data_IF_228724525294
#
_entry.id   IF_228724525294
#
_cell.length_a   1.000
_cell.length_b   1.000
_cell.length_c   1.000
_cell.angle_alpha   90.00
_cell.angle_beta   90.00
_cell.angle_gamma   90.00
#
_symmetry.space_group_name_H-M   'P 1'
#
loop_
_entity.id
_entity.type
_entity.pdbx_description
1 polymer ?
#
# COMPACT_ATOMS: atom_id res chain seq x y z
N UNK A 1 14.31 -12.36 3.32
CA UNK A 1 13.88 -10.78 3.57
C UNK A 1 14.66 -9.60 3.28
N UNK A 2 13.75 -8.29 3.07
CA UNK A 2 14.50 -6.93 2.32
C UNK A 2 14.13 -6.11 2.93
N UNK A 3 15.12 -4.84 3.17
CA UNK A 3 14.51 -3.67 4.12
C UNK A 3 14.95 -2.57 3.38
N UNK A 4 14.60 -1.35 3.43
CA UNK A 4 15.06 0.12 2.39
C UNK A 4 15.19 0.73 3.75
N UNK A 5 16.36 1.61 3.71
CA UNK A 5 16.71 2.52 4.17
C UNK A 5 16.96 4.37 2.93
N UNK A 6 16.48 5.59 4.02
CA UNK A 6 16.91 6.35 3.50
C UNK A 6 17.88 7.40 4.28
N UNK A 7 19.58 7.60 3.60
CA UNK A 7 19.70 8.74 3.80
C UNK A 7 20.54 9.69 2.52
N UNK A 8 20.35 11.03 3.34
CA UNK A 8 20.60 12.32 2.27
C UNK A 8 22.00 12.05 1.30
N UNK A 9 22.95 10.94 1.31
CA UNK A 9 24.04 11.06 0.11
C UNK A 9 23.94 9.88 -0.48
N UNK A 10 23.14 8.85 -0.03
CA UNK A 10 23.11 7.40 -1.06
C UNK A 10 22.41 7.26 -2.04
N UNK A 11 22.61 6.72 -3.11
CA UNK A 11 21.67 6.10 -3.62
C UNK A 11 20.87 4.99 -3.72
N UNK A 12 19.05 5.03 -3.96
CA UNK A 12 18.17 4.46 -2.88
C UNK A 12 19.06 2.93 -3.25
N UNK A 13 19.08 2.07 -2.03
CA UNK A 13 19.05 0.78 -1.93
C UNK A 13 18.47 0.10 -1.16
N UNK A 14 17.92 -1.80 -1.43
CA UNK A 14 17.58 -2.52 -0.84
C UNK A 14 18.54 -3.18 0.00
N UNK A 15 18.95 -3.62 1.08
CA UNK A 15 19.42 -4.74 1.41
C UNK A 15 18.75 -6.32 1.25
N UNK A 16 19.61 -6.99 0.45
CA UNK A 16 19.72 -8.45 0.45
C UNK A 16 20.63 -9.36 1.28
N UNK A 17 19.24 -10.21 1.84
CA UNK A 17 20.14 -11.66 2.70
C UNK A 17 20.28 -12.80 1.75
N UNK A 18 21.91 -12.95 1.79
CA UNK A 18 22.72 -13.56 1.22
C UNK A 18 22.52 -15.23 1.98
N UNK A 19 21.67 -15.62 2.89
CA UNK A 19 21.63 -16.62 3.97
C UNK A 19 22.91 -16.36 4.88
N UNK A 20 23.86 -15.63 4.79
CA UNK A 20 24.71 -15.16 6.08
C UNK A 20 25.11 -14.12 6.52
N UNK A 21 24.74 -12.71 5.19
CA UNK A 21 24.95 -11.47 6.02
C UNK A 21 24.09 -10.90 4.68
N UNK A 22 24.03 -9.42 5.15
CA UNK A 22 23.24 -8.55 4.88
C UNK A 22 24.15 -7.84 3.62
N UNK A 23 23.54 -7.45 2.24
CA UNK A 23 24.49 -7.14 1.26
C UNK A 23 23.61 -5.62 0.75
N UNK A 24 23.98 -4.82 0.64
CA UNK A 24 23.47 -3.45 -0.34
C UNK A 24 22.97 -3.95 -2.18
N UNK A 25 22.17 -3.85 -2.40
CA UNK A 25 21.61 -3.67 -3.75
C UNK A 25 21.32 -2.33 -3.93
N UNK A 26 21.62 -2.23 -5.46
CA UNK A 26 21.05 -0.44 -5.63
C UNK A 26 19.59 -0.74 -6.57
N UNK A 27 18.89 0.37 -5.86
CA UNK A 27 17.61 0.89 -6.74
C UNK A 27 17.82 2.04 -7.71
N UNK A 28 17.17 1.23 -8.65
CA UNK A 28 17.17 2.63 -9.82
C UNK A 28 16.15 3.78 -9.24
N UNK A 29 15.16 3.54 -8.57
CA UNK A 29 14.51 4.39 -8.15
C UNK A 29 13.88 4.42 -6.15
N UNK A 30 13.27 5.40 -5.95
CA UNK A 30 12.81 5.66 -4.44
C UNK A 30 11.65 4.70 -4.46
N UNK A 31 11.72 3.84 -3.41
CA UNK A 31 11.04 2.57 -3.26
C UNK A 31 10.63 2.92 -1.40
N UNK A 32 8.82 2.99 -1.47
CA UNK A 32 8.39 3.24 0.24
C UNK A 32 7.80 1.76 0.40
N UNK A 33 7.48 0.71 -0.30
CA UNK A 33 7.05 -0.55 -0.28
C UNK A 33 8.28 -1.96 -0.94
N UNK A 34 8.00 -2.79 -0.80
CA UNK A 34 8.57 -4.18 -1.26
C UNK A 34 7.89 -4.82 -0.75
N UNK A 35 7.64 -6.22 -1.82
CA UNK A 35 6.92 -7.30 -1.66
C UNK A 35 7.79 -8.39 -2.33
N UNK A 36 7.93 -9.73 -1.71
CA UNK A 36 7.80 -11.37 -2.76
C UNK A 36 7.20 -12.03 -2.63
N UNK A 37 6.97 -12.75 -3.53
CA UNK A 37 6.31 -14.04 -4.03
C UNK A 37 6.93 -15.27 -3.33
N UNK A 38 8.02 -15.72 -4.23
CA UNK A 38 8.80 -16.68 -4.40
C UNK A 38 10.66 -16.43 -4.74
N UNK A 39 11.14 -17.43 -4.30
CA UNK A 39 12.40 -17.30 -4.83
C UNK A 39 12.65 -16.36 -6.17
N UNK A 40 13.10 -15.29 -6.45
CA UNK A 40 13.29 -14.50 -7.42
C UNK A 40 12.34 -13.66 -7.87
N UNK A 41 11.55 -13.67 -7.50
CA UNK A 41 10.35 -12.44 -7.32
C UNK A 41 9.89 -11.37 -6.60
N UNK A 42 10.38 -10.52 -6.72
CA UNK A 42 10.47 -9.41 -6.03
C UNK A 42 10.07 -8.15 -6.80
N UNK A 43 9.28 -7.24 -6.01
CA UNK A 43 8.51 -6.15 -6.63
C UNK A 43 8.46 -5.15 -5.54
N UNK A 44 9.04 -3.69 -6.12
CA UNK A 44 9.15 -2.97 -5.00
C UNK A 44 8.57 -1.45 -5.70
N UNK A 45 7.98 -0.80 -4.86
CA UNK A 45 6.75 0.62 -5.34
C UNK A 45 7.37 1.63 -4.34
N UNK A 46 7.29 2.91 -5.07
CA UNK A 46 7.36 4.01 -4.52
C UNK A 46 7.23 5.16 -5.11
N UNK A 47 7.75 6.22 -5.49
CA UNK A 47 7.33 7.61 -6.39
C UNK A 47 8.78 8.00 -6.39
N UNK A 48 8.92 8.78 -8.00
CA UNK A 48 10.04 9.73 -8.64
C UNK A 48 9.12 10.84 -8.94
N UNK A 49 9.18 11.95 -8.08
CA UNK A 49 8.60 13.08 -8.47
C UNK A 49 7.40 12.92 -8.10
N UNK A 50 6.01 13.37 -9.04
CA UNK A 50 4.38 13.36 -8.64
C UNK A 50 3.94 11.60 -9.26
N UNK A 51 5.34 10.79 -10.10
CA UNK A 51 4.67 9.22 -10.68
C UNK A 51 5.09 8.21 -9.62
N UNK A 52 4.52 7.28 -9.83
CA UNK A 52 5.03 6.10 -9.29
C UNK A 52 6.07 5.84 -9.98
N UNK A 53 6.91 4.95 -9.39
CA UNK A 53 8.26 3.93 -9.81
C UNK A 53 8.02 2.94 -9.13
N UNK A 54 8.17 1.98 -10.08
CA UNK A 54 7.59 0.88 -9.89
C UNK A 54 8.95 0.18 -10.22
N UNK A 55 9.30 -0.90 -9.67
CA UNK A 55 10.57 -2.21 -10.26
C UNK A 55 10.28 -3.68 -9.54
N UNK A 56 10.97 -4.57 -10.28
CA UNK A 56 11.24 -5.56 -9.94
C UNK A 56 12.69 -6.23 -9.81
N UNK A 57 12.70 -7.11 -9.24
CA UNK A 57 13.91 -7.90 -9.76
C UNK A 57 14.36 -9.14 -10.46
N UNK A 58 15.20 -8.89 -11.19
CA UNK A 58 15.33 -9.99 -12.21
C UNK A 58 16.00 -11.28 -11.64
N UNK A 59 16.25 -11.28 -10.78
CA UNK A 59 17.16 -12.29 -10.04
C UNK A 59 18.86 -11.88 -9.38
N UNK A 60 19.40 -10.76 -10.51
CA UNK A 60 20.57 -9.95 -10.20
C UNK A 60 20.65 -8.67 -9.78
N UNK A 61 19.45 -8.16 -10.03
CA UNK A 61 19.38 -6.40 -10.23
C UNK A 61 17.87 -5.83 -10.33
N UNK A 62 17.80 -5.24 -9.48
CA UNK A 62 16.32 -3.81 -9.88
C UNK A 62 16.54 -3.35 -10.86
N UNK A 63 15.46 -3.30 -11.52
CA UNK A 63 15.22 -2.94 -13.22
C UNK A 63 13.65 -1.90 -12.94
N UNK A 64 13.86 -1.05 -13.45
CA UNK A 64 12.35 -0.11 -13.60
C UNK A 64 12.03 -0.55 -14.09
N UNK A 65 9.87 -0.66 -13.96
CA UNK A 65 8.95 -1.58 -14.61
C UNK A 65 8.22 0.03 -15.49
N UNK A 66 7.91 0.02 -16.66
CA UNK A 66 7.05 1.17 -17.38
C UNK A 66 5.71 1.18 -16.21
N UNK A 67 5.82 2.75 -15.84
CA UNK A 67 4.38 2.85 -15.08
C UNK A 67 3.07 3.49 -15.88
N UNK A 68 2.21 4.05 -16.37
CA UNK A 68 1.17 4.11 -17.07
C UNK A 68 1.21 5.79 -16.85
N UNK A 69 0.92 6.58 -17.88
CA UNK A 69 0.86 7.74 -17.52
C UNK A 69 -0.19 8.39 -16.28
N UNK A 70 -0.14 9.06 -15.51
CA UNK A 70 -1.06 9.82 -14.65
C UNK A 70 -1.61 11.00 -14.58
N UNK A 71 -2.67 11.12 -15.08
CA UNK A 71 -3.31 12.41 -15.10
C UNK A 71 -3.71 12.87 -13.66
N UNK A 72 -3.07 14.28 -13.22
CA UNK A 72 -3.08 14.75 -11.83
C UNK A 72 -4.55 15.70 -11.82
N UNK A 73 -5.23 15.78 -10.67
CA UNK A 73 -6.63 16.34 -10.66
C UNK A 73 -6.13 17.91 -10.32
N UNK A 74 -4.81 18.45 -10.15
CA UNK A 74 -4.31 19.04 -9.78
C UNK A 74 -3.06 19.86 -10.20
N UNK A 75 -2.01 20.91 -10.27
CA UNK A 75 -1.35 20.91 -10.15
C UNK A 75 0.36 20.43 -9.46
N UNK A 76 -0.24 21.21 -8.07
CA UNK A 76 0.45 20.74 -7.52
C UNK A 76 0.35 19.18 -6.38
N UNK A 77 -0.49 18.55 -7.07
CA UNK A 77 -1.31 17.56 -6.45
C UNK A 77 0.03 15.99 -6.15
N UNK A 78 0.23 15.39 -5.69
CA UNK A 78 1.34 14.44 -4.84
C UNK A 78 0.67 13.08 -5.04
N UNK A 79 1.46 11.97 -5.54
CA UNK A 79 1.15 11.18 -5.72
C UNK A 79 2.10 10.65 -4.57
N UNK A 80 1.41 9.01 -3.76
CA UNK A 80 1.85 8.41 -3.00
C UNK A 80 1.90 7.08 -2.94
N UNK A 81 2.38 6.12 -2.91
CA UNK A 81 2.69 4.72 -2.94
C UNK A 81 2.84 4.19 -1.28
N UNK A 82 1.49 3.36 -0.89
CA UNK A 82 2.41 3.32 0.63
C UNK A 82 2.08 1.85 0.74
N UNK A 83 1.86 0.73 -0.38
CA UNK A 83 1.93 -0.13 0.03
C UNK A 83 2.17 -0.93 -1.60
N UNK A 84 2.58 -2.28 -1.79
CA UNK A 84 2.94 -3.09 -3.00
C UNK A 84 2.75 -4.71 -2.06
N UNK A 85 1.51 -5.98 -2.90
CA UNK A 85 1.75 -7.40 -2.77
C UNK A 85 1.72 -7.58 -3.86
N UNK A 86 2.74 -8.70 -3.87
CA UNK A 86 2.97 -9.44 -5.07
C UNK A 86 2.47 -11.12 -5.18
N UNK A 87 1.01 -11.23 -5.47
CA UNK A 87 0.07 -12.42 -5.38
C UNK A 87 0.80 -13.62 -6.52
N UNK A 88 1.39 -13.12 -7.59
CA UNK A 88 2.36 -13.67 -8.19
C UNK A 88 2.60 -13.31 -9.36
N UNK A 89 4.14 -13.88 -10.19
CA UNK A 89 4.71 -12.91 -11.22
C UNK A 89 3.72 -12.52 -12.47
N UNK A 90 2.52 -12.69 -12.41
CA UNK A 90 1.57 -12.27 -13.52
C UNK A 90 0.43 -11.08 -12.76
N UNK A 91 0.48 -11.03 -11.42
CA UNK A 91 -0.50 -10.51 -10.62
C UNK A 91 -0.26 -9.65 -9.61
N UNK A 92 0.13 -8.43 -9.34
CA UNK A 92 1.10 -7.66 -8.43
C UNK A 92 -0.21 -6.55 -8.10
N UNK A 93 0.05 -6.12 -7.23
CA UNK A 93 -1.10 -4.71 -6.87
C UNK A 93 0.00 -3.75 -6.01
N UNK A 94 -0.77 -2.26 -6.55
CA UNK A 94 0.18 -1.57 -5.61
C UNK A 94 -0.70 -0.45 -5.21
N UNK A 95 -0.57 0.55 -3.86
CA UNK A 95 -1.77 0.92 -3.60
C UNK A 95 -0.95 2.04 -2.76
N UNK A 96 -2.07 3.12 -2.68
CA UNK A 96 -1.46 4.66 -2.05
C UNK A 96 -2.80 5.77 -2.88
N UNK A 97 -2.34 6.82 -3.06
CA UNK A 97 -2.88 7.75 -3.27
C UNK A 97 -2.52 9.15 -3.42
N UNK A 98 -3.61 10.06 -4.21
CA UNK A 98 -3.43 10.86 -4.64
C UNK A 98 -3.74 12.04 -3.88
N UNK A 99 -3.03 13.19 -3.15
CA UNK A 99 -3.13 14.24 -2.58
C UNK A 99 -2.92 15.74 -3.19
N UNK A 100 -3.81 16.58 -2.87
CA UNK A 100 -3.43 18.16 -2.82
C UNK A 100 -4.38 19.25 -2.50
N UNK A 101 -3.77 20.59 -2.49
CA UNK A 101 -4.33 21.75 -0.96
C UNK A 101 -5.00 22.34 -2.02
N UNK A 102 -6.45 22.73 -1.31
CA UNK A 102 -7.01 23.90 -2.49
C UNK A 102 -8.27 24.23 -1.10
N UNK A 103 -8.88 25.31 -1.57
CA UNK A 103 -10.11 25.82 -0.75
C UNK A 103 -11.54 25.57 -1.50
N UNK A 104 -12.02 25.56 -0.19
CA UNK A 104 -13.32 24.67 -0.50
C UNK A 104 -14.74 26.25 -0.50
N UNK A 105 -15.78 25.56 -0.85
CA UNK A 105 -16.95 26.92 -1.59
C UNK A 105 -16.62 27.77 -0.35
N UNK A 106 -16.31 27.98 0.68
CA UNK A 106 -16.45 28.93 1.80
C UNK A 106 -15.04 29.82 1.60
N UNK A 107 -13.96 29.81 1.17
CA UNK A 107 -12.62 29.89 0.90
C UNK A 107 -11.80 28.90 1.89
N UNK A 108 -12.04 28.02 2.93
CA UNK A 108 -11.34 27.52 3.80
C UNK A 108 -10.10 26.92 2.98
N UNK A 109 -8.94 26.50 3.90
CA UNK A 109 -8.18 25.70 2.91
C UNK A 109 -8.15 24.51 3.67
N UNK A 110 -8.55 23.60 2.36
CA UNK A 110 -9.02 21.79 2.66
C UNK A 110 -7.50 21.09 1.60
N UNK A 111 -7.54 19.71 2.66
CA UNK A 111 -7.01 19.02 1.80
C UNK A 111 -7.87 17.87 1.13
N UNK A 112 -7.49 17.70 -0.20
CA UNK A 112 -8.29 16.74 -1.28
C UNK A 112 -7.45 15.47 -1.16
N UNK A 113 -8.24 14.64 -1.76
CA UNK A 113 -7.75 13.03 -1.40
C UNK A 113 -8.06 12.26 -2.64
N UNK A 114 -7.60 11.68 -3.58
CA UNK A 114 -8.05 10.47 -3.80
C UNK A 114 -7.44 9.22 -3.92
N UNK A 115 -8.32 8.01 -3.80
CA UNK A 115 -7.34 6.74 -3.75
C UNK A 115 -6.56 6.08 -5.03
N UNK A 116 -5.54 5.42 -4.71
CA UNK A 116 -4.52 5.25 -6.12
C UNK A 116 -4.25 3.52 -5.87
N UNK A 117 -4.90 2.95 -7.39
CA UNK A 117 -4.45 1.49 -7.22
C UNK A 117 -3.62 1.25 -8.59
N UNK A 118 -3.10 0.43 -8.42
CA UNK A 118 -1.90 0.10 -9.86
C UNK A 118 -2.69 -1.54 -10.06
N UNK A 119 -2.74 -2.76 -10.91
CA UNK A 119 -2.46 -3.79 -10.96
C UNK A 119 -2.10 -4.05 -12.33
N UNK A 120 -0.64 -5.11 -12.16
CA UNK A 120 0.19 -5.42 -12.51
C UNK A 120 -0.32 -7.14 -13.66
N UNK A 121 -1.09 -7.12 -14.92
CA UNK A 121 -1.32 -8.56 -14.98
C UNK A 121 -0.75 -9.30 -16.09
N UNK A 122 1.16 -9.34 -15.69
CA UNK A 122 1.94 -10.40 -16.53
C UNK A 122 2.81 -9.72 -17.65
N UNK A 123 1.94 -8.46 -18.45
CA UNK A 123 2.32 -7.74 -19.47
C UNK A 123 2.38 -6.10 -19.38
N UNK A 124 1.77 -5.80 -18.69
CA UNK A 124 1.67 -4.08 -18.61
C UNK A 124 0.78 -3.70 -16.95
N UNK A 125 1.39 -2.54 -16.74
CA UNK A 125 0.51 -1.99 -15.30
C UNK A 125 -0.59 -1.67 -15.93
N UNK A 126 -2.04 -1.09 -15.12
CA UNK A 126 -3.34 -0.47 -15.48
C UNK A 126 -3.24 0.29 -14.35
N UNK A 127 -4.13 1.45 -14.03
CA UNK A 127 -3.69 2.54 -13.01
C UNK A 127 -5.32 2.65 -13.00
N UNK A 128 -5.78 3.05 -12.01
CA UNK A 128 -7.42 3.57 -11.39
C UNK A 128 -6.82 4.67 -10.20
N UNK A 129 -7.52 5.74 -10.38
CA UNK A 129 -7.73 6.86 -9.43
C UNK A 129 -9.25 6.70 -9.14
N UNK A 130 -9.64 6.80 -7.62
CA UNK A 130 -11.05 7.28 -7.14
C UNK A 130 -11.61 8.27 -7.07
N UNK A 131 -12.94 7.90 -6.59
CA UNK A 131 -13.53 9.26 -6.02
C UNK A 131 -12.39 10.46 -5.47
N UNK A 132 -12.95 11.63 -5.64
CA UNK A 132 -13.01 12.74 -4.90
C UNK A 132 -13.07 12.51 -3.18
N UNK A 133 -11.99 13.11 -2.19
CA UNK A 133 -12.14 13.26 -0.92
C UNK A 133 -12.11 11.67 -0.24
N UNK A 134 -11.43 10.25 -1.23
CA UNK A 134 -11.15 9.66 -0.80
C UNK A 134 -10.04 9.45 0.46
N UNK A 135 -10.06 8.71 1.80
CA UNK A 135 -9.25 8.26 2.11
C UNK A 135 -8.24 7.58 1.07
N UNK A 136 -7.09 7.43 1.57
CA UNK A 136 -5.84 6.83 0.34
C UNK A 136 -6.05 5.23 0.78
N UNK A 137 -5.24 4.13 0.10
CA UNK A 137 -5.55 3.02 0.37
C UNK A 137 -3.87 3.38 0.92
N UNK A 138 -3.85 2.15 2.41
CA UNK A 138 -3.16 2.58 3.19
C UNK A 138 -2.24 0.79 3.09
N UNK A 139 -2.67 -0.02 2.64
CA UNK A 139 -2.43 -1.69 2.82
C UNK A 139 -2.65 -2.51 1.86
N UNK A 140 -1.92 -3.23 1.37
CA UNK A 140 -2.64 -4.52 0.04
C UNK A 140 -1.41 -5.59 0.70
N UNK A 141 -2.38 -6.87 0.70
CA UNK A 141 -1.95 -7.93 1.09
C UNK A 141 -2.49 -8.84 0.33
N UNK A 142 -1.99 -10.15 -0.28
CA UNK A 142 -2.43 -11.50 -0.82
C UNK A 142 -3.68 -12.14 -0.06
N UNK A 143 -4.45 -12.01 -0.54
CA UNK A 143 -5.90 -13.28 -0.45
C UNK A 143 -5.53 -14.93 0.14
N UNK A 144 -4.53 -15.42 -0.32
CA UNK A 144 -4.32 -16.34 -0.84
C UNK A 144 -5.22 -17.39 -1.34
N UNK A 145 -6.21 -16.73 -2.75
CA UNK A 145 -7.15 -17.27 -3.32
C UNK A 145 -6.94 -16.36 -4.74
N UNK A 146 -5.84 -15.33 -4.81
CA UNK A 146 -4.95 -15.31 -5.99
C UNK A 146 -6.32 -13.53 -6.35
N UNK A 147 -6.57 -13.48 -5.08
CA UNK A 147 -7.09 -11.68 -5.20
C UNK A 147 -5.88 -11.13 -4.08
N UNK A 148 -6.53 -9.79 -3.51
CA UNK A 148 -5.57 -9.05 -2.47
C UNK A 148 -7.15 -8.62 -1.57
N UNK A 149 -6.36 -8.54 -0.35
CA UNK A 149 -7.18 -7.71 0.67
C UNK A 149 -6.27 -6.27 0.40
N UNK A 150 -7.51 -4.96 0.62
CA UNK A 150 -6.66 -3.62 1.18
C UNK A 150 -7.87 -2.91 1.63
N UNK A 151 -6.58 -2.33 2.69
CA UNK A 151 -7.07 -1.26 3.95
C UNK A 151 -7.53 0.32 2.73
N UNK A 152 -8.05 0.86 3.29
CA UNK A 152 -8.62 2.00 2.63
C UNK A 152 -9.01 2.83 4.39
N UNK A 153 -8.05 4.08 4.49
CA UNK A 153 -7.32 4.95 5.46
C UNK A 153 -7.19 3.97 6.33
N UNK A 154 -6.88 4.96 8.35
CA UNK A 154 -6.02 4.00 9.18
C UNK A 154 -6.94 4.23 10.07
N UNK A 155 -8.00 5.31 10.39
CA UNK A 155 -9.48 5.30 11.47
C UNK A 155 -10.04 4.86 10.77
N UNK A 156 -11.05 3.93 11.50
CA UNK A 156 -12.00 3.37 11.09
C UNK A 156 -12.07 2.66 9.47
N UNK A 157 -11.13 1.75 9.35
CA UNK A 157 -10.75 1.84 7.48
C UNK A 157 -11.74 0.78 7.11
N UNK A 158 -12.47 1.39 6.07
CA UNK A 158 -12.62 0.25 4.99
C UNK A 158 -12.17 -1.01 4.71
N UNK A 159 -12.42 -2.15 4.76
CA UNK A 159 -11.49 -3.58 4.34
C UNK A 159 -12.11 -3.66 2.86
N UNK A 160 -11.27 -3.96 1.71
CA UNK A 160 -11.73 -4.29 0.22
C UNK A 160 -11.27 -5.65 0.59
N UNK A 161 -12.25 -7.01 -0.35
CA UNK A 161 -11.59 -7.82 -1.26
C UNK A 161 -11.72 -7.67 -2.42
N UNK A 162 -10.18 -7.95 -3.10
CA UNK A 162 -10.51 -7.41 -4.17
C UNK A 162 -9.94 -8.69 -5.52
N UNK A 163 -11.03 -9.00 -6.46
CA UNK A 163 -10.61 -10.37 -7.38
C UNK A 163 -10.68 -9.59 -8.54
N UNK A 164 -9.60 -9.67 -9.57
CA UNK A 164 -9.70 -9.17 -10.92
C UNK A 164 -10.01 -8.06 -10.73
N UNK A 165 -11.12 -7.06 -10.95
CA UNK A 165 -11.80 -6.09 -11.44
C UNK A 165 -13.33 -6.20 -10.51
N UNK A 166 -13.11 -7.13 -9.55
CA UNK A 166 -14.28 -6.83 -8.31
C UNK A 166 -13.79 -6.59 -7.16
N UNK A 167 -14.42 -5.48 -6.56
CA UNK A 167 -14.13 -5.24 -5.27
C UNK A 167 -15.10 -5.26 -4.46
N UNK A 168 -15.01 -5.78 -3.45
CA UNK A 168 -16.35 -6.38 -2.27
C UNK A 168 -15.80 -5.44 -0.95
N UNK A 169 -16.44 -4.58 -0.20
CA UNK A 169 -16.75 -4.41 0.91
C UNK A 169 -17.04 -5.34 2.14
N UNK A 170 -15.84 -5.43 3.20
CA UNK A 170 -15.68 -6.67 3.93
C UNK A 170 -15.97 -5.67 5.45
N UNK A 171 -16.49 -6.25 6.47
CA UNK A 171 -16.71 -5.95 7.65
C UNK A 171 -15.45 -5.92 8.37
N UNK A 172 -14.64 -4.48 9.26
CA UNK A 172 -14.16 -4.86 10.16
C UNK A 172 -15.01 -5.37 11.61
N UNK A 173 -14.57 -6.61 12.62
CA UNK A 173 -15.55 -6.49 13.30
C UNK A 173 -14.94 -5.67 14.23
N UNK A 174 -15.51 -4.90 15.28
CA UNK A 174 -15.14 -4.29 16.50
C UNK A 174 -16.27 -3.90 17.63
N UNK A 175 -16.19 -3.92 18.75
CA UNK A 175 -16.91 -3.59 19.94
C UNK A 175 -17.20 -2.33 19.50
N UNK A 176 -18.63 -2.49 19.71
CA UNK A 176 -19.75 -1.40 19.38
C UNK A 176 -19.38 -0.35 20.95
N UNK A 177 -19.36 1.22 20.47
CA UNK A 177 -18.96 2.39 20.58
C UNK A 177 -17.49 2.36 21.00
N UNK A 178 -16.89 1.62 19.72
CA UNK A 178 -15.38 1.68 19.40
C UNK A 178 -14.95 2.28 18.10
N UNK A 179 -13.92 3.13 18.24
CA UNK A 179 -13.45 3.15 16.88
C UNK A 179 -12.06 2.51 17.01
N UNK A 180 -11.74 2.35 15.29
CA UNK A 180 -10.60 1.33 15.39
C UNK A 180 -9.31 1.79 14.23
N UNK A 181 -8.32 1.95 14.70
CA UNK A 181 -6.68 1.75 13.44
C UNK A 181 -6.22 0.53 13.42
N UNK A 182 -6.23 0.04 12.60
CA UNK A 182 -5.32 -0.54 11.55
C UNK A 182 -3.83 -0.65 10.72
N UNK A 183 -3.38 -0.67 11.30
CA UNK A 183 -1.74 -0.61 10.76
C UNK A 183 -0.95 -0.95 9.91
N UNK A 184 -1.66 -2.08 9.73
CA UNK A 184 -0.64 -3.49 9.46
C UNK A 184 -1.54 -4.73 9.60
N UNK A 185 -1.23 -5.28 7.84
CA UNK A 185 -2.36 -6.65 7.89
C UNK A 185 -1.27 -7.70 7.34
N UNK A 186 -1.11 -9.00 7.26
CA UNK A 186 -0.51 -10.03 6.69
C UNK A 186 -1.19 -11.31 6.69
N UNK A 187 -0.88 -12.10 5.91
CA UNK A 187 -1.84 -13.11 5.48
C UNK A 187 -0.30 -13.95 5.87
N UNK A 188 -1.70 -15.34 6.85
CA UNK A 188 -0.61 -16.26 7.10
C UNK A 188 -0.24 -17.51 5.73
N UNK A 189 1.00 -17.55 5.60
CA UNK A 189 1.42 -18.31 4.76
C UNK A 189 0.58 -19.92 4.47
N UNK A 190 0.24 -20.19 3.18
CA UNK A 190 0.08 -21.42 3.17
C UNK A 190 -1.91 -21.38 3.33
N UNK A 191 -2.02 -20.00 4.24
CA UNK A 191 -3.79 -20.07 4.13
C UNK A 191 -4.50 -19.10 3.12
N UNK A 192 -5.89 -19.07 3.42
CA UNK A 192 -6.67 -17.54 3.01
C UNK A 192 -6.98 -16.94 4.49
N UNK A 193 -6.10 -17.12 5.69
CA UNK A 193 -6.12 -16.20 6.48
C UNK A 193 -5.41 -15.12 6.44
N UNK A 194 -5.82 -14.11 6.87
CA UNK A 194 -5.21 -12.35 6.78
C UNK A 194 -5.96 -12.16 8.26
N UNK A 195 -4.47 -11.37 8.71
CA UNK A 195 -4.50 -11.01 9.87
C UNK A 195 -4.29 -9.35 9.84
N UNK A 196 -4.91 -8.44 10.57
CA UNK A 196 -4.60 -7.32 11.05
C UNK A 196 -4.38 -7.41 12.09
N UNK A 197 -2.97 -5.66 12.54
CA UNK A 197 -2.93 -5.38 14.12
C UNK A 197 -3.19 -3.58 14.05
N UNK A 198 -3.47 -3.28 15.01
CA UNK A 198 -3.53 -2.34 15.20
C UNK A 198 -4.17 -1.94 16.99
N UNK A 199 -4.89 -0.80 16.97
CA UNK A 199 -6.22 -0.65 18.54
C UNK A 199 -7.29 -0.08 18.21
N UNK A 200 -8.08 0.05 19.51
CA UNK A 200 -9.61 0.61 19.28
C UNK A 200 -9.50 1.49 20.56
N UNK A 201 -10.50 2.56 20.18
CA UNK A 201 -10.29 3.46 21.25
C UNK A 201 -11.72 3.85 20.88
N UNK A 202 -12.04 4.37 22.37
CA UNK A 202 -13.36 5.01 23.07
C UNK A 202 -14.10 5.88 21.74
N UNK A 203 -15.10 5.47 20.83
CA UNK A 203 -15.81 7.00 19.95
C UNK A 203 -15.64 8.01 20.56
N UNK A 204 -15.39 9.44 19.92
CA UNK A 204 -15.48 10.21 20.32
C UNK A 204 -14.20 11.37 20.52
N UNK A 205 -13.14 10.46 21.31
CA UNK A 205 -12.10 11.20 21.12
C UNK A 205 -10.72 10.07 20.92
N UNK A 206 -9.95 10.78 20.25
CA UNK A 206 -9.05 10.36 19.27
C UNK A 206 -7.72 10.37 19.86
N UNK A 207 -7.67 11.29 21.21
CA UNK A 207 -6.42 11.25 22.15
C UNK A 207 -6.90 10.83 22.95
N UNK A 208 -7.57 9.72 23.53
CA UNK A 208 -7.93 8.69 24.79
C UNK A 208 -6.38 8.02 24.74
N UNK A 209 -5.82 8.32 25.85
CA UNK A 209 -4.77 7.46 26.29
C UNK A 209 -5.34 5.91 26.67
N UNK A 210 -6.43 5.37 26.59
CA UNK A 210 -6.76 4.39 27.39
C UNK A 210 -6.81 2.79 25.82
N UNK A 211 -6.29 3.92 24.71
CA UNK A 211 -6.41 2.78 23.37
C UNK A 211 -5.96 1.01 23.96
N UNK A 212 -6.82 0.52 23.19
CA UNK A 212 -6.52 -1.06 23.58
C UNK A 212 -5.46 -1.97 22.25
N UNK A 213 -4.36 -2.41 22.17
CA UNK A 213 -3.68 -3.15 21.19
C UNK A 213 -4.85 -4.23 20.77
N UNK A 214 -5.40 -4.52 19.20
CA UNK A 214 -6.02 -5.14 18.93
C UNK A 214 -5.62 -6.25 17.89
N UNK A 215 -5.98 -7.46 17.69
CA UNK A 215 -5.15 -8.29 16.38
C UNK A 215 -7.02 -8.49 15.95
N UNK A 216 -7.11 -8.41 14.32
CA UNK A 216 -8.11 -9.01 13.51
C UNK A 216 -7.68 -9.86 12.78
N UNK A 217 -9.01 -11.16 12.33
CA UNK A 217 -8.40 -11.90 11.65
C UNK A 217 -9.66 -12.12 10.13
N UNK A 218 -9.19 -12.91 9.37
CA UNK A 218 -10.85 -13.30 8.57
C UNK A 218 -10.65 -14.27 9.20
N UNK A 219 -12.09 -14.84 8.48
CA UNK A 219 -12.55 -16.36 8.51
C UNK A 219 -11.70 -17.33 7.60
#
# INVERSE_FOLDING_TARGET
>A
MLLVESAQRLAPAARHWTGSAWRSVRLPGRASAVDAYKTGVAWAAGVKGDRPSIMRWNGKSWTLVPAPALTLPAPDAVVTIQDIAVVGSKNVWAVGGVGWEGADEQGDDVNFGRTLVMHWNGRSWTVSVGAADAQPYTGVEPDGRGGVWVLQGHWNPTLWQVTGSTWRQARLVRKPGTGAVVFSVARRPGTTTMWGAGFTVPQGDPDDPSANGTFWRTQ
#
